data_IF_412008444470
#
_entry.id   IF_412008444470
#
_cell.length_a   1.000
_cell.length_b   1.000
_cell.length_c   1.000
_cell.angle_alpha   90.00
_cell.angle_beta   90.00
_cell.angle_gamma   90.00
#
_symmetry.space_group_name_H-M   'P 1'
#
loop_
_entity.id
_entity.type
_entity.pdbx_description
1 polymer ?
#
# COMPACT_ATOMS: atom_id res chain seq x y z
N UNK A 1 -53.85 -11.45 17.53
CA UNK A 1 -53.18 -11.89 17.22
C UNK A 1 -51.83 -10.45 17.24
N UNK A 2 -50.96 -10.25 17.79
CA UNK A 2 -49.77 -10.90 18.13
C UNK A 2 -49.15 -11.09 16.24
N UNK A 3 -48.29 -9.91 16.14
CA UNK A 3 -46.76 -9.58 16.59
C UNK A 3 -45.92 -8.32 16.12
N UNK A 4 -45.70 -7.26 16.74
CA UNK A 4 -43.94 -7.24 16.30
C UNK A 4 -43.66 -5.95 15.97
N UNK A 5 -43.25 -5.15 16.61
CA UNK A 5 -41.83 -3.46 16.20
C UNK A 5 -41.02 -4.12 15.78
N UNK A 6 -40.37 -3.59 15.06
CA UNK A 6 -38.82 -3.21 14.39
C UNK A 6 -38.15 -2.46 14.63
N UNK A 7 -37.23 -2.34 15.95
CA UNK A 7 -36.28 -1.36 16.12
C UNK A 7 -35.79 -0.65 14.71
N UNK A 8 -35.45 0.26 14.65
CA UNK A 8 -34.51 1.17 13.69
C UNK A 8 -33.13 0.59 15.15
N UNK A 9 -31.96 -0.19 14.40
CA UNK A 9 -31.06 -0.21 14.82
C UNK A 9 -30.12 1.59 14.53
N UNK A 10 -30.07 2.22 15.13
CA UNK A 10 -29.12 3.45 15.18
C UNK A 10 -27.63 2.42 14.55
N UNK A 11 -27.16 3.23 13.34
CA UNK A 11 -25.74 2.23 12.69
C UNK A 11 -24.83 3.48 13.87
N UNK A 12 -23.61 2.82 14.27
CA UNK A 12 -22.57 3.80 15.04
C UNK A 12 -21.96 4.10 13.77
N UNK A 13 -21.69 5.73 14.29
CA UNK A 13 -20.99 6.57 13.49
C UNK A 13 -19.93 6.26 14.06
N UNK A 14 -19.08 5.57 14.08
CA UNK A 14 -17.29 5.55 14.25
C UNK A 14 -16.44 5.85 13.46
N UNK A 15 -16.21 7.63 13.61
CA UNK A 15 -15.18 8.47 13.04
C UNK A 15 -13.89 7.77 13.90
N UNK A 16 -13.27 7.27 13.74
CA UNK A 16 -12.21 6.38 14.52
C UNK A 16 -10.95 7.81 13.63
N UNK A 17 -10.62 7.49 14.95
CA UNK A 17 -9.58 8.88 14.56
C UNK A 17 -8.17 7.89 14.48
N UNK A 18 -7.32 8.11 12.98
CA UNK A 18 -6.26 7.91 12.11
C UNK A 18 -5.03 7.70 13.26
N UNK A 19 -5.12 8.85 13.64
CA UNK A 19 -3.74 9.10 14.50
C UNK A 19 -3.87 8.11 16.08
N UNK A 20 -4.92 7.56 16.15
CA UNK A 20 -5.04 6.62 17.49
C UNK A 20 -4.36 5.12 16.76
N UNK A 21 -4.95 4.60 15.59
CA UNK A 21 -4.39 3.39 14.63
C UNK A 21 -3.12 3.60 14.66
N UNK A 22 -2.31 5.05 13.89
CA UNK A 22 -1.20 5.24 13.77
C UNK A 22 0.08 5.01 14.81
N UNK A 23 -0.50 5.59 15.93
CA UNK A 23 -0.07 5.27 17.28
C UNK A 23 0.41 4.17 18.06
N UNK A 24 -0.79 3.02 18.00
CA UNK A 24 -0.75 1.54 18.13
C UNK A 24 0.50 0.99 17.06
N UNK A 25 0.88 1.06 16.04
CA UNK A 25 1.13 0.69 14.69
C UNK A 25 2.72 1.12 15.46
N UNK A 26 2.86 2.43 15.60
CA UNK A 26 4.45 2.47 16.25
C UNK A 26 4.92 1.78 17.57
N UNK A 27 3.74 1.29 18.40
CA UNK A 27 4.33 0.20 19.25
C UNK A 27 4.64 -0.27 19.20
N UNK A 28 4.28 -1.33 18.18
CA UNK A 28 4.54 -2.66 17.99
C UNK A 28 5.77 -2.92 17.23
N UNK A 29 6.04 -2.00 16.37
CA UNK A 29 7.72 -2.18 15.86
C UNK A 29 8.79 -1.75 16.15
N UNK A 30 8.39 -1.87 17.85
CA UNK A 30 9.62 -1.61 18.73
C UNK A 30 10.57 -3.38 18.98
N UNK A 31 10.29 -3.54 18.57
CA UNK A 31 11.16 -5.37 18.65
C UNK A 31 11.88 -6.12 17.44
N UNK A 32 11.64 -5.34 16.62
CA UNK A 32 12.50 -5.58 15.52
C UNK A 32 13.87 -5.04 15.17
N UNK A 33 14.44 -4.09 16.28
CA UNK A 33 15.56 -3.47 15.70
C UNK A 33 16.57 -3.33 16.47
N UNK A 34 17.33 -4.02 15.39
CA UNK A 34 19.19 -4.27 15.44
C UNK A 34 19.95 -4.07 14.35
N UNK A 35 19.31 -3.44 13.46
CA UNK A 35 19.62 -3.30 11.97
C UNK A 35 19.54 -2.26 11.49
N UNK A 36 17.87 -2.09 11.69
CA UNK A 36 17.02 -1.11 10.73
C UNK A 36 17.23 0.40 11.27
N UNK A 37 18.22 0.46 12.02
CA UNK A 37 18.32 2.25 12.26
C UNK A 37 18.98 2.85 10.81
N UNK A 38 19.26 2.74 9.99
CA UNK A 38 19.99 3.46 8.82
C UNK A 38 18.66 3.39 7.63
N UNK A 39 17.87 2.83 8.11
CA UNK A 39 17.26 2.93 7.29
C UNK A 39 15.45 4.15 7.29
N UNK A 40 15.25 4.93 6.18
CA UNK A 40 14.00 5.64 6.32
C UNK A 40 13.07 4.64 6.11
N UNK A 41 11.87 5.03 7.20
CA UNK A 41 11.01 4.22 7.50
C UNK A 41 9.63 5.28 6.59
N UNK A 42 8.78 4.29 5.62
CA UNK A 42 7.75 4.70 5.22
C UNK A 42 6.95 4.08 5.42
N UNK A 43 5.34 4.32 5.51
CA UNK A 43 4.01 3.83 5.50
C UNK A 43 3.13 3.89 4.05
N UNK A 44 2.75 2.91 3.74
CA UNK A 44 1.85 3.04 2.56
C UNK A 44 0.18 2.31 2.64
N UNK A 45 -0.76 2.26 2.01
CA UNK A 45 -2.17 1.96 2.50
C UNK A 45 -2.53 1.84 0.84
N UNK A 46 -3.80 1.40 0.57
CA UNK A 46 -4.27 1.55 -0.34
C UNK A 46 -5.82 0.88 -0.37
N UNK A 47 -7.15 1.72 -0.37
CA UNK A 47 -8.53 1.09 -0.03
C UNK A 47 -9.36 1.78 -1.75
N UNK A 48 -10.54 0.54 -1.25
CA UNK A 48 -11.07 1.18 -2.10
C UNK A 48 -12.72 1.39 -2.25
N UNK A 49 -13.52 1.93 -2.65
CA UNK A 49 -15.24 2.03 -2.66
C UNK A 49 -16.07 2.20 -3.79
N UNK A 50 -16.87 1.73 -3.71
CA UNK A 50 -17.97 2.49 -4.47
C UNK A 50 -18.18 4.06 -4.60
N UNK A 51 -18.28 4.86 -5.25
CA UNK A 51 -19.03 6.14 -5.37
C UNK A 51 -20.65 6.03 -5.29
N UNK A 52 -21.35 7.30 -5.24
CA UNK A 52 -23.20 7.06 -5.00
C UNK A 52 -23.49 7.12 -6.88
N UNK A 53 -22.13 6.80 -7.71
CA UNK A 53 -22.61 6.41 -9.27
C UNK A 53 -22.75 4.86 -9.31
N UNK A 54 -21.86 4.29 -8.78
CA UNK A 54 -21.45 3.23 -8.45
C UNK A 54 -20.70 2.79 -9.25
N UNK A 55 -19.51 4.00 -9.63
CA UNK A 55 -18.06 4.04 -10.15
C UNK A 55 -16.91 3.42 -8.83
N UNK A 56 -16.29 2.86 -9.25
CA UNK A 56 -14.85 2.21 -8.36
C UNK A 56 -14.48 3.29 -8.40
N UNK A 57 -14.10 3.84 -7.42
CA UNK A 57 -12.83 4.57 -7.03
C UNK A 57 -11.61 4.13 -5.77
N UNK A 58 -10.41 3.94 -5.95
CA UNK A 58 -9.34 3.63 -5.24
C UNK A 58 -8.89 4.53 -4.56
N UNK A 59 -8.20 4.98 -3.52
CA UNK A 59 -6.97 5.63 -2.70
C UNK A 59 -6.29 5.40 -2.15
N UNK A 60 -4.89 5.89 -2.42
CA UNK A 60 -3.50 5.54 -1.55
C UNK A 60 -3.35 6.44 -0.74
N UNK A 61 -2.28 6.12 0.22
CA UNK A 61 -1.49 6.82 1.39
C UNK A 61 -0.38 6.58 1.34
N UNK A 62 0.68 7.85 1.50
CA UNK A 62 2.02 7.72 1.45
C UNK A 62 2.63 8.49 2.90
N UNK A 63 2.95 7.41 3.97
CA UNK A 63 3.33 8.65 5.20
C UNK A 63 4.77 8.19 5.52
N UNK A 64 5.79 9.46 5.40
CA UNK A 64 6.42 9.43 6.38
C UNK A 64 6.84 9.46 7.34
N UNK A 65 6.53 10.46 8.22
CA UNK A 65 6.40 11.07 9.45
C UNK A 65 5.41 12.19 9.54
N UNK A 66 5.27 12.19 11.24
CA UNK A 66 4.66 14.03 11.78
C UNK A 66 4.96 14.97 10.74
N UNK A 67 3.89 15.54 10.08
CA UNK A 67 4.61 16.95 9.29
C UNK A 67 5.42 16.83 8.00
N UNK A 68 5.29 16.24 7.79
CA UNK A 68 6.30 15.38 6.71
C UNK A 68 5.46 15.74 5.57
N UNK A 69 6.31 17.20 4.71
CA UNK A 69 5.46 17.65 3.27
C UNK A 69 5.46 16.66 2.14
N UNK A 70 6.09 15.62 2.26
CA UNK A 70 5.69 14.27 1.54
C UNK A 70 4.93 13.65 1.93
N UNK A 71 4.14 13.78 2.67
CA UNK A 71 2.78 13.00 3.08
C UNK A 71 1.77 13.39 2.05
N UNK A 72 1.30 12.13 1.83
CA UNK A 72 -0.16 12.40 0.29
C UNK A 72 -1.07 11.14 0.37
N UNK A 73 -2.08 11.86 0.39
CA UNK A 73 -3.30 10.80 -0.07
C UNK A 73 -4.02 11.26 -1.31
N UNK A 74 -3.63 10.57 -2.55
CA UNK A 74 -4.69 10.84 -4.02
C UNK A 74 -5.47 9.79 -3.94
N UNK A 75 -6.09 10.10 -4.83
CA UNK A 75 -7.05 8.92 -5.70
C UNK A 75 -6.66 8.21 -7.30
N UNK A 76 -7.51 7.10 -7.25
CA UNK A 76 -6.64 6.69 -8.82
C UNK A 76 -8.19 5.71 -8.57
N UNK A 77 -8.84 6.75 -10.10
CA UNK A 77 -10.16 6.40 -10.61
C UNK A 77 -10.32 4.83 -11.10
N UNK A 78 -11.03 4.49 -10.93
CA UNK A 78 -11.87 2.60 -11.62
C UNK A 78 -10.98 1.71 -11.11
N UNK A 79 -9.75 2.06 -9.59
CA UNK A 79 -8.65 0.90 -9.40
C UNK A 79 -9.27 0.33 -8.22
N UNK A 80 -8.44 -0.83 -8.04
CA UNK A 80 -8.86 -1.80 -6.71
C UNK A 80 -7.63 -1.11 -5.87
N UNK A 81 -8.22 -1.44 -4.29
CA UNK A 81 -7.41 -1.71 -3.72
C UNK A 81 -5.88 -1.78 -3.50
N UNK A 82 -5.91 -2.96 -4.22
CA UNK A 82 -4.32 -3.93 -4.33
C UNK A 82 -3.74 -2.77 -5.42
N UNK A 83 -3.93 -2.41 -6.66
CA UNK A 83 -3.65 -1.35 -7.34
C UNK A 83 -3.40 0.02 -6.82
N UNK A 84 -4.09 0.80 -5.76
CA UNK A 84 -3.72 1.73 -5.01
C UNK A 84 -2.40 1.32 -4.52
N UNK A 85 -2.77 0.61 -3.07
CA UNK A 85 -1.20 -0.02 -2.61
C UNK A 85 0.08 0.09 -3.50
N UNK A 86 -0.26 -0.75 -4.67
CA UNK A 86 0.90 -1.17 -5.65
C UNK A 86 1.45 0.31 -5.91
N UNK A 87 0.88 0.99 -5.93
CA UNK A 87 0.81 2.55 -6.68
C UNK A 87 1.59 3.34 -5.95
N UNK A 88 0.70 3.55 -4.10
CA UNK A 88 2.06 4.15 -3.51
C UNK A 88 3.10 3.57 -3.00
N UNK A 89 3.74 1.94 -2.80
CA UNK A 89 4.34 1.95 -3.06
C UNK A 89 5.75 2.42 -4.18
N UNK A 90 5.32 2.10 -5.47
CA UNK A 90 5.76 2.59 -6.87
C UNK A 90 6.58 4.26 -6.57
N UNK A 91 5.48 4.75 -6.11
CA UNK A 91 5.65 6.42 -5.51
C UNK A 91 6.45 6.82 -4.72
N UNK A 92 6.51 6.29 -3.16
CA UNK A 92 7.75 5.97 -2.92
C UNK A 92 9.41 5.75 -2.85
N UNK A 93 9.24 4.67 -4.17
CA UNK A 93 10.54 4.59 -5.03
C UNK A 93 10.96 5.82 -6.05
N UNK A 94 9.55 6.15 -6.44
CA UNK A 94 10.53 7.41 -7.26
C UNK A 94 10.39 8.61 -6.30
N UNK A 95 9.93 9.16 -5.36
CA UNK A 95 10.34 10.15 -4.61
C UNK A 95 11.64 10.02 -4.29
N UNK A 96 11.92 8.62 -3.33
CA UNK A 96 14.02 8.49 -2.93
C UNK A 96 15.09 8.31 -4.19
N UNK A 97 14.61 8.26 -5.04
CA UNK A 97 15.55 8.44 -6.32
C UNK A 97 15.60 9.72 -6.60
N UNK A 98 14.74 10.77 -6.72
CA UNK A 98 14.66 11.99 -6.57
C UNK A 98 15.77 12.74 -5.76
N UNK A 99 15.71 12.04 -4.87
CA UNK A 99 16.94 12.37 -3.68
C UNK A 99 18.30 11.90 -3.40
N UNK A 100 19.42 12.83 -3.49
CA UNK A 100 20.70 12.52 -4.22
C UNK A 100 21.72 12.46 -2.29
N UNK A 101 22.59 11.34 -2.28
CA UNK A 101 22.08 10.49 -2.68
C UNK A 101 20.99 9.26 -2.15
N UNK A 102 19.85 8.33 -2.92
CA UNK A 102 18.96 7.92 -2.56
C UNK A 102 19.02 7.20 -1.17
N UNK A 103 18.16 7.55 -0.34
CA UNK A 103 17.82 6.87 0.72
C UNK A 103 17.95 5.43 0.53
N UNK A 104 18.43 4.44 2.01
CA UNK A 104 17.50 3.33 1.88
C UNK A 104 16.33 3.02 2.47
N UNK A 105 15.33 2.27 1.70
CA UNK A 105 13.63 2.25 2.32
C UNK A 105 13.24 1.36 3.11
N UNK A 106 12.97 1.62 4.12
CA UNK A 106 12.09 0.62 5.13
C UNK A 106 10.59 0.88 4.56
N UNK A 107 9.85 -0.15 3.64
CA UNK A 107 8.66 0.03 2.93
C UNK A 107 7.59 -0.76 3.72
N UNK A 108 6.48 0.02 4.94
CA UNK A 108 5.12 -1.26 5.34
C UNK A 108 4.28 -0.38 4.81
N UNK A 109 4.07 -2.22 4.40
CA UNK A 109 2.50 -1.71 3.58
C UNK A 109 1.71 -2.57 4.24
N UNK A 110 0.11 -2.54 4.10
CA UNK A 110 -0.74 -3.46 4.21
C UNK A 110 -1.29 -4.06 3.08
N UNK A 111 -1.02 -4.31 2.39
CA UNK A 111 -0.91 -5.57 0.91
C UNK A 111 -1.15 -6.73 1.29
N UNK A 112 -2.29 -7.30 1.73
CA UNK A 112 -3.18 -8.26 1.36
C UNK A 112 -2.52 -9.21 0.28
N UNK A 113 -1.44 -9.76 0.10
CA UNK A 113 -0.99 -10.83 -0.73
C UNK A 113 0.48 -10.82 -1.06
N UNK A 114 1.69 -10.15 -0.25
CA UNK A 114 3.13 -10.88 -0.76
C UNK A 114 3.68 -10.57 0.51
N UNK A 115 4.05 -12.62 0.63
CA UNK A 115 5.40 -11.88 1.71
C UNK A 115 6.55 -11.76 1.23
N UNK A 116 6.50 -11.96 -0.40
CA UNK A 116 7.89 -11.36 -0.92
C UNK A 116 7.81 -11.03 -2.13
N UNK A 117 7.25 -9.74 -2.20
CA UNK A 117 6.74 -8.85 -3.02
C UNK A 117 8.19 -8.37 -4.33
N UNK A 118 9.29 -8.29 -3.85
CA UNK A 118 10.50 -7.90 -4.85
C UNK A 118 10.89 -9.49 -5.24
N UNK A 119 11.06 -10.07 -4.68
CA UNK A 119 11.43 -11.73 -5.09
C UNK A 119 10.41 -11.92 -6.27
N UNK A 120 9.54 -12.10 -6.07
CA UNK A 120 8.18 -12.03 -7.00
C UNK A 120 8.31 -11.71 -8.28
N UNK A 121 8.66 -10.08 -8.05
CA UNK A 121 9.20 -9.30 -9.64
C UNK A 121 9.93 -9.66 -10.31
N UNK A 122 10.84 -10.37 -9.71
CA UNK A 122 12.13 -11.30 -10.48
C UNK A 122 11.64 -12.43 -11.19
N UNK A 123 10.52 -13.04 -10.86
CA UNK A 123 9.53 -14.20 -11.24
C UNK A 123 8.64 -13.68 -11.98
N UNK A 124 8.37 -12.77 -12.47
CA UNK A 124 7.29 -12.24 -13.05
C UNK A 124 7.83 -11.48 -14.17
N UNK A 125 9.26 -10.94 -14.31
CA UNK A 125 9.53 -10.43 -15.13
C UNK A 125 10.13 -11.58 -16.14
N UNK A 126 10.91 -12.46 -15.77
CA UNK A 126 10.99 -13.87 -16.59
C UNK A 126 9.62 -14.06 -17.41
N UNK A 127 8.55 -13.87 -17.12
CA UNK A 127 7.54 -14.00 -18.24
C UNK A 127 7.09 -13.12 -19.37
N UNK A 128 7.59 -11.84 -18.64
CA UNK A 128 6.95 -10.73 -19.02
C UNK A 128 5.44 -10.49 -18.58
N UNK A 129 5.27 -10.58 -17.37
CA UNK A 129 4.12 -10.05 -16.28
C UNK A 129 3.30 -11.23 -17.05
N UNK A 130 3.36 -12.38 -17.49
CA UNK A 130 2.07 -13.00 -17.80
C UNK A 130 2.05 -14.01 -16.37
N UNK A 131 0.74 -15.06 -16.58
CA UNK A 131 0.51 -15.89 -16.00
C UNK A 131 1.46 -17.15 -16.43
N UNK A 132 1.47 -18.12 -15.27
CA UNK A 132 2.21 -19.01 -15.30
C UNK A 132 2.02 -20.01 -16.55
N UNK A 133 0.62 -20.09 -16.28
CA UNK A 133 -0.05 -21.20 -17.56
C UNK A 133 -1.18 -20.68 -18.61
N UNK A 134 -1.16 -19.59 -18.63
CA UNK A 134 -2.05 -18.98 -19.13
C UNK A 134 -1.28 -17.77 -20.36
N UNK A 135 -2.15 -17.50 -21.46
CA UNK A 135 -1.55 -16.34 -21.87
C UNK A 135 -2.43 -14.98 -21.81
N UNK A 136 -2.15 -14.97 -20.83
CA UNK A 136 -3.07 -13.63 -19.65
C UNK A 136 -2.00 -13.19 -19.31
N UNK A 137 -2.23 -11.77 -19.31
CA UNK A 137 -1.18 -10.59 -18.49
C UNK A 137 -1.75 -10.80 -16.86
N UNK A 138 -1.12 -10.85 -15.94
CA UNK A 138 -1.46 -10.37 -14.80
C UNK A 138 -2.05 -8.94 -14.60
N UNK A 139 -2.87 -9.13 -13.22
CA UNK A 139 -3.48 -8.14 -12.84
C UNK A 139 -2.54 -7.19 -12.70
N UNK A 140 -2.88 -5.69 -12.68
CA UNK A 140 -1.95 -5.01 -12.81
C UNK A 140 -0.43 -5.22 -13.06
N UNK A 141 -0.13 -5.79 -14.42
CA UNK A 141 0.89 -6.14 -14.90
C UNK A 141 1.56 -5.08 -15.19
N UNK A 142 1.59 -3.77 -15.76
CA UNK A 142 1.60 -2.57 -16.30
C UNK A 142 2.49 -1.67 -14.57
N UNK A 143 2.05 -2.15 -13.49
CA UNK A 143 2.29 -1.22 -12.32
C UNK A 143 3.33 -2.27 -11.96
N UNK A 144 3.09 -3.54 -11.86
CA UNK A 144 4.35 -4.71 -11.67
C UNK A 144 5.17 -4.20 -12.39
N UNK A 145 5.49 -4.10 -13.56
CA UNK A 145 6.29 -3.80 -14.69
C UNK A 145 7.31 -2.12 -13.84
N UNK A 146 6.56 -1.11 -13.82
CA UNK A 146 7.15 -0.20 -13.50
C UNK A 146 7.72 -0.65 -12.01
N UNK A 147 6.96 -1.01 -10.92
CA UNK A 147 8.09 -1.45 -9.68
C UNK A 147 9.28 -2.05 -10.13
N UNK A 148 9.14 -3.27 -10.83
CA UNK A 148 10.23 -3.71 -11.26
C UNK A 148 11.59 -3.62 -11.77
N UNK A 149 10.99 -2.11 -12.60
CA UNK A 149 12.39 -1.15 -12.99
C UNK A 149 12.57 -0.91 -12.22
N UNK A 150 11.73 0.19 -11.31
CA UNK A 150 12.19 1.08 -10.36
C UNK A 150 13.00 0.73 -8.83
N UNK A 151 12.71 -0.52 -8.85
CA UNK A 151 13.21 -0.98 -7.10
C UNK A 151 14.74 -1.42 -7.88
N UNK A 152 15.35 -1.17 -8.96
CA UNK A 152 16.41 -1.73 -9.72
C UNK A 152 17.91 -0.52 -9.36
N UNK A 153 18.62 -0.87 -8.38
CA UNK A 153 19.89 -0.16 -7.69
C UNK A 153 19.56 0.66 -6.25
N UNK A 154 18.53 0.66 -6.16
CA UNK A 154 18.22 0.90 -4.57
C UNK A 154 17.65 -0.26 -3.61
N UNK A 155 18.94 0.44 -2.59
CA UNK A 155 18.29 -0.38 -1.34
C UNK A 155 17.33 -0.30 -0.88
N UNK A 156 16.30 -1.34 -0.21
CA UNK A 156 15.11 -1.03 0.13
C UNK A 156 14.46 -2.52 0.35
N UNK A 157 13.58 -2.13 1.69
CA UNK A 157 12.93 -3.59 2.03
C UNK A 157 11.66 -3.40 2.25
N UNK A 158 10.69 -4.05 1.73
CA UNK A 158 9.00 -4.04 1.92
C UNK A 158 8.40 -5.39 3.36
N UNK A 159 7.81 -4.86 4.44
CA UNK A 159 7.37 -5.29 5.67
C UNK A 159 5.70 -5.16 5.35
N UNK A 160 5.01 -6.23 4.46
CA UNK A 160 4.03 -6.50 4.82
C UNK A 160 3.09 -7.07 6.49
N UNK A 161 1.97 -6.27 6.69
CA UNK A 161 1.46 -6.67 8.48
C UNK A 161 0.08 -6.74 8.07
#
# INVERSE_FOLDING_TARGET
MWFRRILLRQVPSTSMDLRHEIRWFATAVGHVEQNLDHFTKVYTTGYSFFDQNGNRIAKYGVFWGPNDPRNAIRTLPGSTNVAATLTAILEVIHMAREEEPPPSLLIYSDLQSTEDLLKNLRDYAKRDFYLRRRDEKMKNAEILQDLFSAVQGLHLKVIFY
#
